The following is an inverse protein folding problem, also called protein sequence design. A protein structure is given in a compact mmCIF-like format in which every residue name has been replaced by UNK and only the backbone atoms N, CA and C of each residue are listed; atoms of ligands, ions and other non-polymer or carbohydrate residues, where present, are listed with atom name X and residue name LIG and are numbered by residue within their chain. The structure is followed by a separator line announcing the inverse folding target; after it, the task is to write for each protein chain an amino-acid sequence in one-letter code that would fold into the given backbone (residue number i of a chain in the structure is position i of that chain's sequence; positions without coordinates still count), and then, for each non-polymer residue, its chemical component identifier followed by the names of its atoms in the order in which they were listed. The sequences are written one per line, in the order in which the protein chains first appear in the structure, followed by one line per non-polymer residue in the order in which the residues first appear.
data_IF_199456604919
#
_entry.id   IF_199456604919
#
_cell.length_a   1.000
_cell.length_b   1.000
_cell.length_c   1.000
_cell.angle_alpha   90.00
_cell.angle_beta   90.00
_cell.angle_gamma   90.00
#
_symmetry.space_group_name_H-M   'P 1'
#
loop_
_entity.id
_entity.type
_entity.pdbx_description
1 polymer ?
#
# COMPACT_ATOMS: atom_id res chain seq x y z
N UNK A 1 -18.75 7.68 2.91
CA UNK A 1 -17.23 6.75 2.08
C UNK A 1 -18.04 5.63 1.41
N UNK A 2 -17.80 5.70 0.45
CA UNK A 2 -17.33 4.16 -0.02
C UNK A 2 -16.98 3.44 0.01
N UNK A 3 -17.00 2.34 1.16
CA UNK A 3 -15.81 1.20 1.43
C UNK A 3 -15.52 0.12 0.60
N UNK A 4 -14.64 -0.06 0.02
CA UNK A 4 -13.94 -0.86 -0.79
C UNK A 4 -14.66 -1.86 -1.12
N UNK A 5 -15.25 -2.47 -0.41
CA UNK A 5 -15.78 -3.81 -0.66
C UNK A 5 -17.51 -3.69 0.65
N UNK A 6 -18.29 -2.16 0.04
CA UNK A 6 -19.29 -2.28 0.21
C UNK A 6 -20.22 -3.61 -0.57
N UNK A 7 -21.20 -4.00 0.36
CA UNK A 7 -21.75 -5.48 0.00
C UNK A 7 -21.04 -6.69 -0.43
N UNK A 8 -20.27 -6.77 0.28
CA UNK A 8 -19.17 -8.30 -0.16
C UNK A 8 -19.10 -8.60 -1.64
N UNK A 9 -18.99 -7.59 -2.39
CA UNK A 9 -18.80 -7.52 -3.87
C UNK A 9 -17.73 -7.90 -3.90
N UNK A 10 -16.72 -8.97 -5.01
CA UNK A 10 -15.42 -8.37 -5.21
C UNK A 10 -15.29 -7.45 -6.09
N UNK A 11 -13.96 -6.93 -6.19
CA UNK A 11 -13.71 -5.77 -7.35
C UNK A 11 -12.55 -6.86 -8.23
N UNK A 12 -12.95 -6.72 -9.36
CA UNK A 12 -12.52 -7.08 -10.58
C UNK A 12 -11.66 -6.14 -11.53
N UNK A 13 -10.24 -6.54 -11.90
CA UNK A 13 -9.95 -5.40 -12.86
C UNK A 13 -8.88 -6.31 -13.85
N UNK A 14 -8.92 -5.94 -15.10
CA UNK A 14 -8.09 -6.16 -15.85
C UNK A 14 -7.29 -5.63 -16.93
N UNK A 15 -5.98 -6.11 -16.82
CA UNK A 15 -4.98 -5.09 -17.72
C UNK A 15 -4.33 -5.93 -19.26
N UNK A 16 -4.53 -5.03 -20.01
CA UNK A 16 -4.42 -6.18 -21.58
C UNK A 16 -3.02 -5.22 -21.78
N UNK A 17 -1.79 -5.96 -21.49
CA UNK A 17 -0.58 -5.24 -21.99
C UNK A 17 -0.43 -5.87 -23.55
N UNK A 18 0.56 -5.41 -24.10
CA UNK A 18 1.02 -5.93 -25.38
C UNK A 18 2.01 -6.86 -25.75
N UNK A 19 1.52 -7.28 -26.91
CA UNK A 19 1.74 -8.94 -27.06
C UNK A 19 1.23 -9.94 -26.44
N UNK A 20 -0.04 -9.78 -25.42
CA UNK A 20 -0.80 -10.63 -25.21
C UNK A 20 -0.14 -10.64 -23.60
N UNK A 21 0.64 -9.27 -23.10
CA UNK A 21 0.90 -9.77 -21.55
C UNK A 21 -0.32 -8.93 -20.93
N UNK A 22 -0.65 -9.09 -19.85
CA UNK A 22 -1.69 -8.87 -19.30
C UNK A 22 -2.40 -9.77 -18.03
N UNK A 23 -2.86 -9.37 -17.40
CA UNK A 23 -3.85 -10.58 -16.47
C UNK A 23 -5.42 -10.13 -16.35
N UNK A 24 -6.26 -10.82 -15.24
CA UNK A 24 -7.19 -10.41 -14.98
C UNK A 24 -6.81 -10.69 -13.15
N UNK A 25 -7.20 -9.90 -12.20
CA UNK A 25 -7.16 -10.04 -10.79
C UNK A 25 -8.58 -9.57 -10.10
N UNK A 26 -8.88 -10.35 -9.17
CA UNK A 26 -10.16 -10.58 -8.77
C UNK A 26 -9.76 -10.58 -7.08
N UNK A 27 -10.50 -9.35 -6.53
CA UNK A 27 -9.73 -9.08 -5.01
C UNK A 27 -11.43 -9.18 -4.49
N UNK A 28 -11.40 -9.79 -3.08
CA UNK A 28 -12.38 -10.14 -2.36
C UNK A 28 -11.84 -9.44 -0.55
N UNK A 29 -13.01 -9.69 0.17
CA UNK A 29 -12.59 -9.54 1.72
C UNK A 29 -11.69 -10.67 2.16
N UNK A 30 -11.98 -11.53 1.39
CA UNK A 30 -11.77 -12.98 2.37
C UNK A 30 -10.39 -13.86 1.47
N UNK A 31 -9.60 -13.13 0.08
CA UNK A 31 -8.56 -13.66 -0.51
C UNK A 31 -8.54 -12.52 -1.67
N UNK A 32 -7.69 -13.20 -2.65
CA UNK A 32 -8.22 -12.78 -4.39
C UNK A 32 -7.73 -13.89 -5.24
N UNK A 33 -7.96 -14.02 -6.67
CA UNK A 33 -7.80 -14.68 -7.18
C UNK A 33 -6.68 -13.56 -8.57
N UNK A 34 -5.49 -14.37 -9.33
CA UNK A 34 -4.64 -13.69 -10.21
C UNK A 34 -4.49 -14.38 -11.32
N UNK A 35 -4.89 -14.22 -12.32
CA UNK A 35 -4.67 -14.87 -13.78
C UNK A 35 -3.98 -14.27 -14.86
N UNK A 36 -2.65 -14.59 -15.33
CA UNK A 36 -2.30 -14.12 -16.38
C UNK A 36 -2.86 -14.18 -17.65
N UNK A 37 -3.03 -13.07 -18.28
CA UNK A 37 -3.49 -13.99 -19.61
C UNK A 37 -2.65 -14.40 -20.62
N UNK A 38 -1.59 -15.13 -20.36
CA UNK A 38 -1.14 -15.85 -21.21
C UNK A 38 -0.79 -17.11 -20.46
N UNK A 39 -1.80 -17.57 -19.16
CA UNK A 39 -1.76 -18.81 -19.05
C UNK A 39 -0.90 -19.38 -17.75
N UNK A 40 -0.06 -19.21 -17.89
CA UNK A 40 1.48 -18.80 -17.18
C UNK A 40 1.18 -18.76 -15.59
N UNK A 41 0.28 -17.86 -15.32
CA UNK A 41 -0.12 -18.08 -13.54
C UNK A 41 -1.31 -17.85 -13.65
N UNK A 42 -1.79 -19.00 -12.54
CA UNK A 42 -3.15 -18.63 -12.19
C UNK A 42 -2.92 -19.06 -10.70
N UNK A 43 -3.34 -18.19 -10.09
CA UNK A 43 -2.87 -18.31 -7.95
C UNK A 43 -4.85 -17.80 -8.03
N UNK A 44 -5.25 -18.71 -7.07
CA UNK A 44 -6.02 -18.25 -5.86
C UNK A 44 -5.69 -18.26 -3.97
N UNK A 45 -5.90 -17.05 -3.65
CA UNK A 45 -5.24 -17.03 -2.28
C UNK A 45 -6.25 -16.31 -1.19
N UNK A 46 -6.08 -17.33 -0.14
CA UNK A 46 -6.89 -16.63 1.26
C UNK A 46 -6.01 -15.71 1.90
N UNK A 47 -6.04 -14.76 2.19
CA UNK A 47 -5.69 -13.98 2.98
C UNK A 47 -5.10 -14.56 4.51
N UNK A 48 -5.89 -15.30 4.78
CA UNK A 48 -5.74 -16.24 6.32
C UNK A 48 -4.12 -17.29 6.25
N UNK A 49 -4.16 -17.31 4.95
CA UNK A 49 -2.83 -18.21 4.47
C UNK A 49 -1.54 -17.43 4.23
N UNK A 50 -1.63 -16.05 4.45
CA UNK A 50 -0.57 -14.95 3.96
C UNK A 50 -0.43 -14.15 5.57
N UNK A 51 1.19 -14.63 5.96
CA UNK A 51 1.86 -13.72 6.66
C UNK A 51 2.42 -12.02 6.49
N UNK A 52 2.60 -12.35 5.25
CA UNK A 52 3.07 -10.85 4.51
C UNK A 52 2.21 -10.93 3.02
N UNK A 53 2.71 -9.54 2.63
CA UNK A 53 2.67 -9.02 1.13
C UNK A 53 4.28 -7.88 1.07
N UNK A 54 5.07 -8.44 0.05
CA UNK A 54 5.63 -7.87 -0.38
C UNK A 54 5.25 -6.69 -1.67
N UNK A 55 5.32 -5.78 -2.06
CA UNK A 55 5.44 -4.83 -2.82
C UNK A 55 6.17 -4.06 -3.53
N UNK A 56 6.83 -4.53 -4.31
CA UNK A 56 7.93 -3.43 -5.14
C UNK A 56 7.21 -2.88 -6.48
N UNK A 57 7.71 -1.76 -6.73
CA UNK A 57 7.37 -0.82 -7.43
C UNK A 57 8.06 -0.75 -8.42
N UNK A 58 8.19 -0.58 -9.75
CA UNK A 58 9.27 -0.56 -10.73
C UNK A 58 8.46 0.43 -11.71
N UNK A 59 9.45 0.73 -12.72
CA UNK A 59 9.32 2.23 -13.55
C UNK A 59 10.43 2.17 -14.84
N UNK A 60 10.17 1.48 -16.00
CA UNK A 60 11.48 1.36 -16.91
C UNK A 60 10.20 1.93 -18.22
N UNK A 61 9.71 0.72 -19.26
CA UNK A 61 9.11 1.19 -19.97
C UNK A 61 7.69 1.55 -19.60
N UNK A 62 7.10 0.41 -18.43
CA UNK A 62 5.93 0.61 -17.76
C UNK A 62 6.15 0.66 -16.30
N UNK A 63 5.30 1.55 -15.57
CA UNK A 63 5.58 1.30 -14.21
C UNK A 63 4.68 0.21 -13.49
N UNK A 64 4.55 -0.14 -12.69
CA UNK A 64 3.61 -0.96 -11.48
C UNK A 64 4.22 -1.72 -10.49
N UNK A 65 3.66 -2.82 -10.12
CA UNK A 65 3.88 -2.99 -8.96
C UNK A 65 4.11 -4.58 -8.86
N UNK A 66 5.16 -5.59 -8.58
CA UNK A 66 5.91 -6.70 -8.18
C UNK A 66 5.50 -7.09 -7.12
N UNK A 67 4.13 -8.40 -6.91
CA UNK A 67 3.83 -9.07 -5.29
C UNK A 67 4.41 -10.02 -5.33
N UNK A 68 4.60 -9.79 -4.28
CA UNK A 68 5.53 -11.42 -3.48
C UNK A 68 4.65 -11.67 -2.31
N UNK A 69 4.22 -13.07 -2.15
CA UNK A 69 3.34 -13.33 -1.15
C UNK A 69 4.16 -14.22 -0.25
N UNK A 70 4.30 -14.08 1.21
CA UNK A 70 4.70 -15.14 2.33
C UNK A 70 3.51 -15.65 3.17
N UNK A 71 3.55 -16.81 3.08
CA UNK A 71 2.76 -17.50 4.32
C UNK A 71 3.22 -17.40 5.43
N UNK A 72 1.94 -17.74 6.52
CA UNK A 72 2.32 -17.81 8.14
C UNK A 72 3.56 -17.63 8.50
N UNK A 73 4.27 -17.22 9.14
CA UNK A 73 5.46 -17.34 9.47
C UNK A 73 6.88 -16.57 8.68
N UNK A 74 6.40 -16.07 7.74
CA UNK A 74 7.39 -15.69 6.40
C UNK A 74 7.55 -17.33 5.47
N UNK A 75 7.28 -18.16 5.85
CA UNK A 75 7.53 -19.35 4.91
C UNK A 75 7.16 -18.77 2.96
N UNK A 76 8.39 -19.38 2.34
CA UNK A 76 8.17 -19.30 1.18
C UNK A 76 6.62 -20.27 0.74
N UNK A 77 5.93 -19.47 -0.10
CA UNK A 77 4.55 -20.25 -0.91
C UNK A 77 5.04 -21.45 -2.03
N UNK A 78 6.30 -20.77 -2.52
CA UNK A 78 6.03 -21.38 -3.71
C UNK A 78 5.33 -21.13 -4.91
N UNK A 79 4.84 -19.37 -5.01
CA UNK A 79 4.38 -18.49 -5.52
C UNK A 79 5.27 -17.38 -6.60
N UNK A 80 4.66 -17.53 -7.89
CA UNK A 80 5.65 -16.54 -8.92
C UNK A 80 4.78 -15.36 -8.33
N UNK A 81 6.22 -14.02 -8.39
CA UNK A 81 5.64 -12.66 -7.91
C UNK A 81 4.64 -12.33 -9.60
N UNK A 82 3.29 -11.81 -8.79
CA UNK A 82 2.44 -11.02 -9.75
C UNK A 82 2.52 -9.83 -10.09
N UNK A 83 2.13 -9.08 -11.10
CA UNK A 83 2.63 -7.91 -11.62
C UNK A 83 0.95 -7.37 -11.36
N UNK A 84 0.94 -6.08 -10.80
CA UNK A 84 -0.59 -5.06 -10.47
C UNK A 84 0.15 -4.56 -11.14
N UNK A 85 -1.31 -3.49 -11.17
CA UNK A 85 -1.29 -1.83 -11.93
C UNK A 85 -0.11 -1.48 -13.12
N UNK A 86 -0.10 -2.63 -14.04
CA UNK A 86 1.25 -2.34 -15.26
C UNK A 86 -0.05 -0.89 -15.99
N UNK A 87 1.00 0.03 -16.17
CA UNK A 87 0.68 0.98 -16.77
C UNK A 87 1.83 1.65 -17.64
N UNK A 88 1.73 2.22 -18.79
CA UNK A 88 2.63 3.21 -19.34
C UNK A 88 3.13 4.62 -18.29
N UNK A 89 4.91 4.42 -17.94
CA UNK A 89 5.60 4.97 -17.38
C UNK A 89 4.45 6.51 -17.07
N UNK A 90 4.43 7.07 -18.07
CA UNK A 90 3.62 8.76 -17.62
C UNK A 90 2.64 8.62 -16.68
N UNK A 91 1.94 7.64 -16.66
CA UNK A 91 0.76 7.63 -15.45
C UNK A 91 1.27 6.76 -14.39
N UNK A 92 2.61 6.46 -14.34
CA UNK A 92 3.12 5.89 -13.00
C UNK A 92 2.26 6.14 -11.58
N UNK A 93 1.40 7.25 -11.23
CA UNK A 93 0.73 7.91 -10.49
C UNK A 93 -0.56 7.21 -9.79
N UNK A 94 -1.17 6.44 -10.54
CA UNK A 94 -2.12 5.74 -10.95
C UNK A 94 -2.40 4.06 -9.98
N UNK A 95 -2.70 4.37 -8.82
CA UNK A 95 -2.84 2.87 -8.33
C UNK A 95 -3.96 2.38 -8.39
N UNK A 96 -3.99 1.54 -9.05
CA UNK A 96 -5.57 0.82 -9.31
C UNK A 96 -5.98 -0.47 -8.88
N UNK A 97 -5.00 -1.83 -8.76
CA UNK A 97 -5.28 -2.86 -8.48
C UNK A 97 -4.50 -3.14 -6.69
N UNK A 98 -3.48 -2.64 -6.81
CA UNK A 98 -2.74 -2.70 -5.53
C UNK A 98 -3.47 -2.21 -4.06
N UNK A 99 -4.42 -1.06 -4.54
CA UNK A 99 -4.81 -0.38 -3.68
C UNK A 99 -6.03 -1.08 -2.85
N UNK A 100 -6.89 -1.81 -3.63
CA UNK A 100 -7.62 -2.54 -2.79
C UNK A 100 -7.45 -4.01 -2.53
N UNK A 101 -6.10 -4.06 -2.65
CA UNK A 101 -5.46 -5.55 -2.50
C UNK A 101 -4.80 -5.23 -1.29
N UNK A 102 -3.98 -4.15 -1.04
CA UNK A 102 -3.25 -3.72 0.53
C UNK A 102 -4.28 -3.31 1.49
N UNK A 103 -5.59 -3.24 0.66
CA UNK A 103 -7.29 -2.68 1.92
C UNK A 103 -7.66 -3.87 2.20
N UNK A 104 -8.10 -5.18 1.18
CA UNK A 104 -8.38 -6.23 1.98
C UNK A 104 -7.44 -7.40 2.91
N UNK A 105 -5.95 -6.85 2.54
CA UNK A 105 -5.22 -7.64 3.22
C UNK A 105 -5.21 -7.14 4.75
N UNK A 106 -4.82 -5.53 4.92
CA UNK A 106 -4.86 -5.43 5.97
C UNK A 106 -5.98 -5.35 6.76
N UNK A 107 -7.65 -5.41 6.21
CA UNK A 107 -9.27 -5.80 6.80
C UNK A 107 -8.70 -7.33 7.50
N UNK A 108 -8.38 -8.00 6.91
CA UNK A 108 -7.86 -9.57 7.59
C UNK A 108 -7.15 -9.82 8.19
N UNK A 109 -6.14 -9.26 8.87
CA UNK A 109 -5.42 -8.97 9.74
C UNK A 109 -5.65 -7.60 10.70
N UNK A 110 -6.55 -6.71 10.71
CA UNK A 110 -7.03 -5.75 11.59
C UNK A 110 -8.32 -5.70 11.82
N UNK A 111 -9.07 -6.68 11.58
CA UNK A 111 -10.02 -7.14 11.78
C UNK A 111 -11.77 -6.49 10.74
N UNK A 112 -12.11 -7.32 10.28
CA UNK A 112 -13.26 -6.84 9.35
C UNK A 112 -13.90 -6.11 9.12
N UNK A 113 -14.11 -4.67 10.22
CA UNK A 113 -14.84 -3.37 10.07
C UNK A 113 -13.30 -2.68 9.69
N UNK A 114 -12.09 -2.73 9.38
CA UNK A 114 -11.47 -1.93 8.78
C UNK A 114 -11.54 -1.49 7.05
N UNK A 115 -11.69 -0.22 6.88
CA UNK A 115 -11.55 1.03 7.92
C UNK A 115 -12.56 1.66 8.89
N UNK A 116 -13.48 1.05 8.66
CA UNK A 116 -14.45 1.75 9.61
C UNK A 116 -14.07 1.67 11.27
N UNK A 117 -13.52 0.91 11.68
CA UNK A 117 -12.82 1.09 12.39
C UNK A 117 -11.48 1.36 13.14
N UNK A 118 -11.23 2.50 12.43
CA UNK A 118 -9.35 3.21 12.20
C UNK A 118 -9.29 4.01 13.51
N UNK A 119 -10.25 4.24 14.23
CA UNK A 119 -10.54 5.44 15.66
C UNK A 119 -9.79 3.98 16.65
N UNK A 120 -10.35 3.16 16.27
CA UNK A 120 -10.25 2.10 17.84
C UNK A 120 -8.87 1.07 17.24
N UNK A 121 -8.34 0.66 16.48
CA UNK A 121 -6.87 -0.22 16.09
C UNK A 121 -5.92 0.36 17.22
N UNK A 122 -5.46 -0.51 17.45
CA UNK A 122 -4.36 -0.83 17.84
C UNK A 122 -3.26 -1.83 17.35
N UNK A 123 -2.11 -1.32 16.55
CA UNK A 123 -1.07 -1.65 15.95
C UNK A 123 0.39 -0.95 15.55
N UNK A 124 1.26 -2.20 15.72
CA UNK A 124 2.59 -1.75 15.64
C UNK A 124 2.52 -1.06 13.70
N UNK A 125 3.42 -0.17 13.71
CA UNK A 125 3.42 0.40 12.60
C UNK A 125 4.64 0.28 11.49
N UNK A 126 5.85 0.03 12.20
CA UNK A 126 7.19 -0.75 12.26
C UNK A 126 7.91 1.08 12.39
N UNK A 127 9.10 1.42 11.98
CA UNK A 127 10.37 2.28 12.24
C UNK A 127 10.46 2.91 11.26
N UNK A 128 11.01 4.74 11.19
CA UNK A 128 11.76 4.83 10.54
C UNK A 128 13.09 5.62 10.85
N UNK A 129 14.36 6.06 10.10
CA UNK A 129 15.43 6.88 10.65
C UNK A 129 14.72 7.96 11.72
N UNK A 130 13.64 9.01 11.69
CA UNK A 130 13.50 9.99 12.36
C UNK A 130 12.61 9.05 14.26
N UNK A 131 11.87 8.26 13.50
CA UNK A 131 10.90 7.60 14.44
C UNK A 131 11.33 6.36 14.72
N UNK A 132 11.01 5.69 15.66
CA UNK A 132 11.43 4.16 16.45
C UNK A 132 9.90 3.99 16.95
N UNK A 133 9.86 2.63 16.79
CA UNK A 133 8.43 1.63 17.27
C UNK A 133 7.75 2.69 17.32
N UNK A 134 7.40 3.13 15.50
CA UNK A 134 5.92 3.52 15.67
C UNK A 134 4.77 2.51 15.76
N UNK A 135 3.51 3.17 16.71
CA UNK A 135 2.24 2.44 16.85
C UNK A 135 1.06 3.34 16.59
N UNK A 136 -0.36 2.79 16.42
CA UNK A 136 -1.17 3.30 16.09
C UNK A 136 -1.75 2.70 17.78
N UNK A 137 -2.25 3.57 18.32
CA UNK A 137 -3.28 3.76 19.39
C UNK A 137 -4.58 4.48 19.73
N UNK A 138 -5.57 4.01 19.64
CA UNK A 138 -6.91 4.75 19.57
C UNK A 138 -7.05 5.85 18.62
N UNK A 139 -6.43 5.79 17.10
CA UNK A 139 -6.76 6.80 16.54
C UNK A 139 -5.39 7.91 16.89
N UNK A 140 -4.51 7.86 17.33
CA UNK A 140 -3.04 8.13 17.70
C UNK A 140 -2.08 7.64 17.33
N UNK A 141 -1.07 8.05 16.17
CA UNK A 141 0.24 7.52 15.65
C UNK A 141 0.39 8.39 16.95
N UNK A 142 1.71 7.27 17.51
CA UNK A 142 2.86 7.45 18.26
C UNK A 142 4.04 7.23 18.07
N UNK A 143 5.15 8.03 17.68
CA UNK A 143 6.53 7.43 17.56
C UNK A 143 7.42 8.44 18.45
N UNK A 144 8.66 8.21 18.71
CA UNK A 144 9.62 8.38 19.60
C UNK A 144 9.82 9.75 20.04
N UNK A 145 9.39 10.43 19.34
CA UNK A 145 9.73 12.30 19.32
C UNK A 145 8.57 12.69 18.91
N UNK A 146 7.66 12.17 17.88
CA UNK A 146 5.96 12.68 17.40
C UNK A 146 4.86 11.85 17.60
N UNK A 147 4.02 12.86 17.58
CA UNK A 147 2.56 11.79 17.76
C UNK A 147 1.71 12.82 16.79
N UNK A 148 0.90 11.87 16.49
CA UNK A 148 0.23 12.64 15.37
C UNK A 148 -1.92 11.34 15.41
N UNK A 149 -2.47 12.66 16.01
CA UNK A 149 -4.21 12.07 15.82
C UNK A 149 -4.71 11.93 14.07
N UNK A 150 -4.65 10.88 13.98
CA UNK A 150 -5.11 10.44 12.69
C UNK A 150 -6.26 11.77 12.02
N UNK A 151 -7.46 11.92 13.10
CA UNK A 151 -8.50 12.91 12.63
C UNK A 151 -7.85 14.11 12.28
N UNK A 152 -6.30 14.90 12.40
CA UNK A 152 -5.78 15.56 12.22
C UNK A 152 -5.08 15.47 11.05
N UNK A 153 -4.78 14.74 10.11
CA UNK A 153 -4.16 14.35 9.29
C UNK A 153 -4.99 14.84 7.41
N UNK A 154 -4.66 16.07 6.94
CA UNK A 154 -5.15 16.97 6.04
C UNK A 154 -4.09 16.75 4.85
N UNK A 155 -3.02 15.79 4.93
CA UNK A 155 -1.90 15.61 3.76
C UNK A 155 -1.55 14.13 4.11
N UNK A 156 -1.26 13.69 2.93
CA UNK A 156 -0.43 12.55 3.59
C UNK A 156 0.35 12.37 1.92
N UNK A 157 1.67 12.48 1.83
CA UNK A 157 2.87 12.11 0.65
C UNK A 157 3.52 11.06 0.57
N UNK A 158 3.60 10.74 -0.77
CA UNK A 158 4.43 9.28 -1.03
C UNK A 158 5.84 9.97 -1.75
N UNK A 159 6.74 9.83 -0.50
CA UNK A 159 7.65 10.37 -1.22
C UNK A 159 8.94 9.20 -1.26
N UNK A 160 9.75 9.33 -2.28
CA UNK A 160 10.57 8.07 -2.31
C UNK A 160 11.84 8.70 -2.97
N UNK A 161 12.84 8.27 -1.89
CA UNK A 161 14.55 8.21 -2.24
C UNK A 161 15.20 7.40 -2.63
N UNK A 162 15.22 7.07 -4.14
CA UNK A 162 15.91 5.94 -4.37
C UNK A 162 15.05 4.43 -4.57
N UNK A 163 15.65 3.47 -3.57
CA UNK A 163 14.74 2.34 -3.53
C UNK A 163 13.76 2.18 -1.77
N UNK A 164 13.95 3.52 -1.24
CA UNK A 164 13.59 3.62 -0.02
C UNK A 164 12.35 4.55 -0.54
N UNK A 165 11.16 4.54 0.04
CA UNK A 165 9.86 5.48 0.34
C UNK A 165 9.30 5.49 1.75
N UNK A 166 9.16 7.11 1.85
CA UNK A 166 8.09 7.30 3.03
C UNK A 166 7.10 8.17 2.77
N UNK A 167 6.26 8.01 3.47
CA UNK A 167 4.91 8.52 4.02
C UNK A 167 4.86 9.62 4.88
N UNK A 168 5.00 10.96 3.95
CA UNK A 168 5.26 11.79 4.79
C UNK A 168 3.99 12.65 5.43
N UNK A 169 3.19 12.55 6.72
CA UNK A 169 2.13 13.19 7.11
C UNK A 169 2.22 14.59 7.24
N UNK A 170 0.49 15.28 7.11
CA UNK A 170 0.75 16.92 7.49
C UNK A 170 -0.39 17.20 8.12
N UNK A 171 -0.43 17.45 9.17
CA UNK A 171 -1.82 18.19 9.79
C UNK A 171 -2.46 19.25 9.30
N UNK A 172 -1.83 20.38 8.45
CA UNK A 172 -1.74 21.51 7.44
C UNK A 172 -2.35 20.97 6.09
N UNK A 173 -3.55 21.72 5.47
CA UNK A 173 -3.96 21.50 4.27
C UNK A 173 -3.26 21.89 3.76
N UNK A 174 -2.40 23.47 3.41
CA UNK A 174 -1.81 23.71 2.36
C UNK A 174 -0.14 23.99 3.14
N UNK A 175 0.64 24.06 2.31
CA UNK A 175 2.17 23.89 2.57
C UNK A 175 2.51 25.47 2.55
N UNK A 176 3.25 25.38 3.28
CA UNK A 176 4.13 27.03 2.94
C UNK A 176 5.55 26.68 2.53
N UNK A 177 6.36 28.11 2.72
CA UNK A 177 7.53 28.03 1.79
C UNK A 177 8.72 27.05 2.44
N UNK A 178 8.56 26.35 4.12
CA UNK A 178 9.28 25.28 4.29
C UNK A 178 7.72 24.41 4.94
N UNK A 179 7.53 23.28 4.08
CA UNK A 179 6.17 22.28 4.18
C UNK A 179 7.01 21.01 4.74
N UNK A 180 7.45 20.94 5.99
CA UNK A 180 7.69 19.98 6.65
C UNK A 180 6.62 18.89 7.17
N UNK A 181 6.72 18.09 7.25
CA UNK A 181 6.11 16.46 7.73
C UNK A 181 6.26 16.71 9.09
N UNK A 182 4.85 16.32 9.36
CA UNK A 182 4.61 16.30 11.53
C UNK A 182 5.08 15.25 11.56
N UNK A 183 4.66 14.16 10.61
CA UNK A 183 5.84 12.93 11.11
C UNK A 183 6.01 11.97 9.74
N UNK A 184 6.75 11.14 9.41
CA UNK A 184 7.27 10.04 8.83
C UNK A 184 7.07 9.07 9.02
N UNK A 185 6.04 7.85 8.03
CA UNK A 185 6.23 6.49 8.56
C UNK A 185 6.66 5.90 7.07
N UNK A 186 6.94 4.54 7.31
CA UNK A 186 7.30 3.60 6.27
C UNK A 186 6.09 3.32 5.54
N UNK A 187 6.35 2.70 4.33
CA UNK A 187 5.29 2.28 3.50
C UNK A 187 5.49 1.04 3.63
N UNK A 188 4.36 0.55 4.77
CA UNK A 188 4.01 -1.24 4.46
C UNK A 188 2.77 -1.24 4.06
N UNK A 189 2.00 -2.42 4.18
CA UNK A 189 0.57 -3.10 4.15
C UNK A 189 -0.17 -2.77 4.89
N UNK A 190 0.24 -1.82 6.52
CA UNK A 190 -0.48 -1.50 7.24
C UNK A 190 -1.00 0.14 6.64
N UNK A 191 0.94 0.80 7.01
CA UNK A 191 0.68 1.88 7.19
C UNK A 191 -0.27 2.65 5.91
N UNK A 192 0.34 2.32 4.55
CA UNK A 192 -0.48 2.24 3.38
C UNK A 192 -2.07 2.62 3.63
N UNK A 193 -2.47 1.51 3.55
CA UNK A 193 -4.06 1.42 3.38
C UNK A 193 -4.63 2.61 5.12
N UNK A 194 -3.72 2.31 6.02
CA UNK A 194 -4.29 3.32 7.28
C UNK A 194 -4.29 4.33 7.16
N UNK A 195 -3.32 5.15 7.06
CA UNK A 195 -3.10 6.33 6.41
C UNK A 195 -3.98 6.99 4.91
N UNK A 196 -4.10 6.05 3.94
CA UNK A 196 -5.32 6.16 2.71
C UNK A 196 -6.49 6.56 3.10
N UNK A 197 -6.82 5.29 4.20
CA UNK A 197 -8.53 5.64 5.33
C UNK A 197 -8.49 6.69 5.87
N UNK A 198 -7.52 7.07 6.55
CA UNK A 198 -7.55 8.73 7.27
C UNK A 198 -7.77 10.00 6.73
N UNK A 199 -6.95 10.03 5.89
CA UNK A 199 -6.99 11.15 4.63
C UNK A 199 -7.96 11.38 3.99
N UNK A 200 -8.37 10.64 3.08
CA UNK A 200 -9.39 10.30 2.17
C UNK A 200 -11.10 10.32 3.34
N UNK A 201 -11.10 10.01 4.19
CA UNK A 201 -12.35 10.09 5.15
C UNK A 201 -12.21 11.65 5.44
N UNK A 202 -11.17 12.16 6.25
CA UNK A 202 -10.97 13.45 6.67
C UNK A 202 -11.24 15.00 5.53
N UNK A 203 -10.58 13.97 4.47
CA UNK A 203 -10.61 15.24 3.34
C UNK A 203 -10.85 15.03 1.86
N UNK A 204 -11.47 13.87 1.56
CA UNK A 204 -11.85 13.39 0.45
C UNK A 204 -10.52 13.08 -0.57
N UNK A 205 -9.74 13.26 -0.21
CA UNK A 205 -8.66 13.28 -1.13
C UNK A 205 -7.34 11.41 -0.84
N UNK A 206 -7.36 11.29 -1.21
CA UNK A 206 -6.36 10.17 -0.95
C UNK A 206 -4.93 10.52 -0.85
N UNK A 207 -4.18 9.46 -0.22
CA UNK A 207 -2.23 9.58 -0.29
C UNK A 207 -2.29 10.51 -2.00
N UNK A 208 -1.07 11.04 -2.31
CA UNK A 208 -0.12 11.57 -2.94
C UNK A 208 0.83 10.87 -3.53
N UNK A 209 0.87 10.56 -4.68
CA UNK A 209 1.85 10.11 -4.98
C UNK A 209 2.52 10.88 -6.17
N UNK A 210 2.30 11.92 -6.26
CA UNK A 210 2.75 12.67 -7.79
C UNK A 210 4.31 13.53 -7.55
N UNK A 211 4.84 13.20 -6.79
CA UNK A 211 5.90 13.73 -6.27
C UNK A 211 6.98 12.37 -5.79
N UNK A 212 6.34 11.58 -5.71
CA UNK A 212 7.45 10.00 -5.97
C UNK A 212 8.77 10.24 -6.74
N UNK A 213 9.72 10.49 -6.57
CA UNK A 213 11.06 10.80 -7.60
C UNK A 213 11.10 9.36 -7.83
N UNK A 214 10.97 8.18 -7.36
CA UNK A 214 10.97 6.58 -8.38
C UNK A 214 10.36 6.77 -9.28
N UNK A 215 9.37 7.83 -9.49
CA UNK A 215 8.77 7.34 -10.98
C UNK A 215 9.32 8.71 -11.67
N UNK A 216 10.14 9.44 -11.72
CA UNK A 216 11.06 10.66 -12.15
C UNK A 216 11.80 10.48 -13.15
N UNK A 217 11.55 10.45 -14.71
CA UNK A 217 11.94 9.91 -15.92
C UNK A 217 13.53 10.10 -16.32
N UNK A 218 14.12 11.20 -15.59
CA UNK A 218 15.05 11.73 -15.55
C UNK A 218 16.16 10.84 -14.75
N UNK A 219 16.23 9.98 -13.91
CA UNK A 219 17.00 9.60 -13.22
C UNK A 219 17.46 8.19 -13.05
N UNK A 220 16.56 7.48 -14.29
CA UNK A 220 17.17 5.72 -14.40
C UNK A 220 15.85 5.03 -15.59
N UNK A 221 16.57 4.73 -16.23
CA UNK A 221 15.77 3.32 -16.91
C UNK A 221 14.95 2.32 -16.26
N UNK A 222 15.50 2.42 -14.51
CA UNK A 222 15.37 1.69 -14.06
C UNK A 222 15.13 2.04 -12.58
N UNK A 223 14.13 2.00 -11.96
CA UNK A 223 14.00 2.48 -10.41
C UNK A 223 12.84 1.66 -9.73
N UNK A 224 13.62 1.12 -8.71
CA UNK A 224 12.61 -0.14 -7.72
C UNK A 224 12.58 0.94 -7.04
N UNK A 225 11.02 0.86 -6.34
CA UNK A 225 10.56 1.29 -5.31
C UNK A 225 10.16 0.07 -4.31
N UNK A 226 10.83 0.08 -2.96
CA UNK A 226 10.32 -0.79 -1.92
C UNK A 226 9.35 -0.28 -1.59
N UNK A 227 8.10 -0.92 -1.38
CA UNK A 227 6.73 -0.05 -0.47
C UNK A 227 6.82 -0.94 0.83
N UNK A 228 7.44 -2.05 0.73
CA UNK A 228 7.51 -2.82 2.14
C UNK A 228 8.79 -3.89 1.90
N UNK A 229 9.59 -3.65 2.72
CA UNK A 229 10.28 -4.81 3.25
C UNK A 229 9.64 -5.81 3.71
N UNK A 230 10.35 -7.31 3.21
CA UNK A 230 9.58 -8.54 3.62
C UNK A 230 9.87 -8.81 5.04
N UNK A 231 8.29 -9.43 5.29
CA UNK A 231 8.21 -9.46 7.18
C UNK A 231 7.68 -8.52 8.19
N UNK A 232 6.69 -7.62 7.02
CA UNK A 232 6.84 -6.14 8.15
C UNK A 232 5.49 -7.09 8.62
N UNK A 233 4.75 -7.69 8.45
CA UNK A 233 3.43 -8.04 9.21
C UNK A 233 3.44 -9.60 9.23
N UNK A 234 3.76 -10.26 10.28
CA UNK A 234 3.88 -11.47 10.82
C UNK A 234 2.49 -10.95 11.61
N UNK A 235 1.58 -12.01 11.36
CA UNK A 235 0.48 -12.38 12.57
C UNK A 235 0.79 -12.55 13.80
N UNK A 236 0.82 -12.00 14.74
CA UNK A 236 1.04 -12.31 16.12
C UNK A 236 -0.01 -13.09 16.62
N UNK A 237 0.01 -14.66 16.69
CA UNK A 237 -0.73 -15.73 17.45
C UNK A 237 -0.98 -15.35 18.43
#
# INVERSE_FOLDING_TARGET
MKTYFDNGAAMEFSNKGPQGAGYTVRIAKEGFSYKSLNGKVDVDVKFAEIGALDLTGYCSQNAGYKVRLRGLNMRDMGLPELELDTIPCDNAHNIRESKPLLIAFAASKLGAEFPNNLFSLDAELGETPGEQRLRLSYGVIIGAKHQVKLADIKRVKCVSKGAQGELCVYTKAKGGFFDMPNMKLPINEITLPLLEAAVTRNTGKGIDFSKGRGFDRKDSEYVIIRYMDSGFFVSRD
#
